data_IF_195317360129
#
_entry.id   IF_195317360129
#
_cell.length_a   1.000
_cell.length_b   1.000
_cell.length_c   1.000
_cell.angle_alpha   90.00
_cell.angle_beta   90.00
_cell.angle_gamma   90.00
#
_symmetry.space_group_name_H-M   'P 1'
#
loop_
_entity.id
_entity.type
_entity.pdbx_description
1 polymer ?
#
# COMPACT_ATOMS: atom_id res chain seq x y z
N UNK A 1 -10.09 21.41 -25.50
CA UNK A 1 -10.93 20.48 -24.37
C UNK A 1 -10.83 19.55 -24.05
N UNK A 2 -10.58 18.29 -25.00
CA UNK A 2 -10.22 17.19 -24.90
C UNK A 2 -8.77 16.54 -24.01
N UNK A 3 -7.97 17.34 -24.10
CA UNK A 3 -6.82 17.26 -23.54
C UNK A 3 -6.90 17.66 -21.89
N UNK A 4 -7.43 18.87 -21.25
CA UNK A 4 -7.44 19.45 -19.89
C UNK A 4 -8.18 18.17 -19.09
N UNK A 5 -9.55 17.58 -20.03
CA UNK A 5 -9.97 16.10 -19.23
C UNK A 5 -9.42 15.03 -19.16
N UNK A 6 -8.22 14.78 -20.29
CA UNK A 6 -7.71 13.61 -19.88
C UNK A 6 -6.55 14.05 -18.77
N UNK A 7 -6.01 15.41 -19.01
CA UNK A 7 -5.03 15.74 -17.89
C UNK A 7 -5.97 15.47 -15.87
N UNK A 8 -7.07 16.09 -16.01
CA UNK A 8 -7.93 16.09 -14.77
C UNK A 8 -8.47 14.41 -14.10
N UNK A 9 -8.58 13.53 -15.51
CA UNK A 9 -8.63 12.25 -14.73
C UNK A 9 -7.38 11.73 -14.33
N UNK A 10 -5.82 12.12 -14.89
CA UNK A 10 -5.22 11.50 -14.32
C UNK A 10 -4.75 12.24 -13.46
N UNK A 11 -4.76 13.52 -12.83
CA UNK A 11 -4.91 13.42 -11.61
C UNK A 11 -5.02 12.81 -10.56
N UNK A 12 -7.25 12.62 -10.89
CA UNK A 12 -7.52 11.91 -9.91
C UNK A 12 -7.33 10.46 -10.05
N UNK A 13 -6.96 9.68 -10.66
CA UNK A 13 -6.33 8.43 -10.87
C UNK A 13 -4.77 8.74 -10.22
N UNK A 14 -4.40 9.65 -9.72
CA UNK A 14 -2.99 9.73 -9.28
C UNK A 14 -3.43 9.99 -7.39
N UNK A 15 -4.13 10.47 -7.41
CA UNK A 15 -4.96 10.97 -5.53
C UNK A 15 -5.40 9.71 -5.35
N UNK A 16 -6.08 9.25 -6.12
CA UNK A 16 -7.43 7.92 -5.99
C UNK A 16 -5.86 6.64 -5.65
N UNK A 17 -5.01 6.62 -6.50
CA UNK A 17 -4.11 5.72 -6.08
C UNK A 17 -3.11 5.49 -5.38
N UNK A 18 -2.45 7.48 -4.49
CA UNK A 18 -1.91 7.55 -3.45
C UNK A 18 -2.96 7.22 -2.24
N UNK A 19 -4.25 7.57 -2.09
CA UNK A 19 -5.04 6.95 -1.22
C UNK A 19 -5.65 5.82 -0.75
N UNK A 20 -5.15 5.11 -2.39
CA UNK A 20 -5.39 3.77 -2.78
C UNK A 20 -4.43 2.52 -2.13
N UNK A 21 -2.89 3.22 -1.76
CA UNK A 21 -1.82 3.00 -1.29
C UNK A 21 -2.08 2.51 0.32
N UNK A 22 -3.04 3.44 0.97
CA UNK A 22 -2.83 2.78 2.80
C UNK A 22 -4.40 1.34 2.28
N UNK A 23 -4.88 1.41 1.66
CA UNK A 23 -6.19 0.38 0.97
C UNK A 23 -5.51 -1.06 0.63
N UNK A 24 -5.60 -1.96 1.14
CA UNK A 24 -5.34 -3.10 0.90
C UNK A 24 -6.20 -3.86 -0.45
N UNK A 25 -7.31 -3.62 -0.79
CA UNK A 25 -8.17 -3.50 -1.91
C UNK A 25 -7.86 -3.11 -3.18
N UNK A 26 -7.11 -1.98 -3.00
CA UNK A 26 -6.36 -1.50 -4.40
C UNK A 26 -4.58 -1.40 -4.41
N UNK A 27 -3.72 -1.96 -5.45
CA UNK A 27 -2.55 -2.00 -5.12
C UNK A 27 -2.38 -0.55 -5.95
N UNK A 28 -1.88 0.53 -4.83
CA UNK A 28 -2.69 1.98 -4.83
C UNK A 28 -1.48 2.48 -5.99
N UNK A 29 -0.47 2.30 -5.96
CA UNK A 29 1.17 2.36 -6.61
C UNK A 29 0.95 2.25 -8.40
N UNK A 30 -0.21 1.08 -8.03
CA UNK A 30 -0.21 0.24 -9.62
C UNK A 30 -1.44 1.86 -10.30
N UNK A 31 -2.20 1.65 -9.56
CA UNK A 31 -3.08 2.97 -9.70
C UNK A 31 -2.28 4.28 -10.24
N UNK A 32 -1.26 4.59 -9.46
CA UNK A 32 -1.27 5.94 -9.66
C UNK A 32 -0.43 5.98 -11.22
N UNK A 33 0.74 4.99 -11.08
CA UNK A 33 1.36 4.50 -12.49
C UNK A 33 0.68 4.35 -13.53
N UNK A 34 -0.46 3.95 -13.57
CA UNK A 34 -1.65 3.95 -14.82
C UNK A 34 -1.83 5.25 -15.16
N UNK A 35 -2.18 5.98 -13.90
CA UNK A 35 -2.54 7.68 -14.39
C UNK A 35 -1.89 8.06 -14.70
N UNK A 36 0.21 8.31 -14.43
CA UNK A 36 1.46 8.82 -14.96
C UNK A 36 1.18 7.97 -16.61
N UNK A 37 1.02 6.73 -16.55
CA UNK A 37 1.06 6.40 -18.32
C UNK A 37 -0.10 7.02 -18.91
N UNK A 38 -1.19 6.73 -18.77
CA UNK A 38 -2.19 7.99 -19.50
C UNK A 38 -2.05 9.63 -19.63
N UNK A 39 -1.30 10.05 -18.45
CA UNK A 39 -0.60 10.99 -18.39
C UNK A 39 0.14 11.60 -19.94
N UNK A 40 1.22 10.80 -19.94
CA UNK A 40 2.43 10.69 -20.84
C UNK A 40 1.65 10.44 -22.23
N UNK A 41 0.56 9.11 -22.12
CA UNK A 41 0.63 9.13 -23.89
C UNK A 41 -0.35 9.56 -24.03
N UNK A 42 -1.40 10.02 -23.52
CA UNK A 42 -3.00 10.88 -23.55
C UNK A 42 -3.23 12.40 -23.53
N UNK A 43 -1.99 13.23 -23.59
CA UNK A 43 -1.61 14.44 -23.02
C UNK A 43 -0.40 14.45 -24.26
N UNK A 44 -0.06 15.93 -24.85
CA UNK A 44 1.00 16.13 -25.45
C UNK A 44 2.23 16.58 -24.29
N UNK A 45 2.47 15.82 -23.19
CA UNK A 45 3.73 16.25 -21.98
C UNK A 45 5.28 15.96 -23.05
N UNK A 46 5.44 17.11 -22.52
CA UNK A 46 7.17 16.79 -22.83
C UNK A 46 7.96 15.81 -21.70
N UNK A 47 7.31 15.31 -20.56
CA UNK A 47 7.99 14.15 -19.97
C UNK A 47 8.20 12.86 -20.15
N UNK A 48 10.14 13.01 -19.54
CA UNK A 48 11.12 11.87 -20.31
C UNK A 48 10.33 10.83 -20.02
N UNK A 49 10.92 9.98 -20.86
CA UNK A 49 10.66 8.73 -20.68
C UNK A 49 11.47 7.51 -19.38
N UNK A 50 12.39 8.51 -19.18
CA UNK A 50 13.32 8.00 -17.71
C UNK A 50 12.18 8.14 -16.70
N UNK A 51 11.50 8.89 -16.60
CA UNK A 51 10.23 8.93 -15.53
C UNK A 51 9.56 7.75 -15.30
N UNK A 52 8.91 7.41 -16.70
CA UNK A 52 8.33 5.62 -16.64
C UNK A 52 8.98 4.73 -16.47
N UNK A 53 10.25 4.93 -16.54
CA UNK A 53 10.95 3.89 -16.34
C UNK A 53 11.51 3.82 -15.10
N UNK A 54 11.70 4.66 -14.42
CA UNK A 54 12.21 4.90 -12.89
C UNK A 54 11.10 4.66 -11.88
N UNK A 55 9.69 4.99 -12.38
CA UNK A 55 8.37 4.82 -11.50
C UNK A 55 7.99 3.47 -11.72
N UNK A 56 8.33 2.70 -13.11
CA UNK A 56 8.09 1.10 -13.58
C UNK A 56 8.77 0.17 -12.58
N UNK A 57 9.75 0.62 -12.13
CA UNK A 57 10.67 -0.19 -11.49
C UNK A 57 10.25 0.01 -9.94
N UNK A 58 10.09 0.74 -9.60
CA UNK A 58 9.93 1.66 -8.28
C UNK A 58 8.49 0.94 -7.67
N UNK A 59 7.73 1.07 -8.92
CA UNK A 59 6.19 0.37 -8.76
C UNK A 59 6.25 -1.38 -8.63
N UNK A 60 7.24 -1.92 -8.92
CA UNK A 60 7.63 -3.39 -9.18
C UNK A 60 8.53 -3.61 -7.84
N UNK A 61 9.23 -2.56 -6.97
CA UNK A 61 10.15 -3.38 -6.05
C UNK A 61 9.25 -2.74 -5.17
N UNK A 62 8.19 -1.92 -5.09
CA UNK A 62 7.09 -1.80 -4.15
C UNK A 62 6.52 -3.15 -3.68
N UNK A 63 6.15 -3.82 -5.07
CA UNK A 63 5.49 -4.92 -4.59
C UNK A 63 6.02 -6.04 -3.84
N UNK A 64 7.45 -5.93 -4.44
CA UNK A 64 8.70 -7.08 -3.70
C UNK A 64 8.83 -6.32 -1.95
N UNK A 65 8.77 -5.69 -1.89
CA UNK A 65 8.89 -4.60 -0.51
C UNK A 65 7.34 -5.05 0.20
N UNK A 66 6.33 -5.13 -0.20
CA UNK A 66 5.11 -5.06 0.69
C UNK A 66 4.86 -6.61 0.78
N UNK A 67 5.61 -7.41 0.17
CA UNK A 67 5.75 -8.95 0.48
C UNK A 67 6.82 -9.44 1.84
N UNK A 68 7.91 -9.04 1.54
CA UNK A 68 9.43 -8.56 1.90
C UNK A 68 9.24 -8.49 3.45
N UNK A 69 8.98 -7.26 3.48
CA UNK A 69 8.70 -6.14 5.11
C UNK A 69 8.22 -6.48 5.93
N UNK A 70 6.92 -7.10 5.46
CA UNK A 70 5.75 -7.45 6.31
C UNK A 70 6.33 -8.84 6.66
N UNK A 71 6.99 -9.98 5.82
CA UNK A 71 7.59 -11.06 6.39
C UNK A 71 8.86 -11.21 7.17
N UNK A 72 9.89 -10.37 7.01
CA UNK A 72 10.72 -9.99 7.80
C UNK A 72 10.77 -9.60 8.99
N UNK A 73 9.79 -8.79 8.91
CA UNK A 73 9.01 -7.84 10.39
C UNK A 73 8.93 -8.58 11.34
N UNK A 74 7.17 -9.54 10.77
CA UNK A 74 6.83 -10.39 11.38
C UNK A 74 7.51 -11.19 12.14
N UNK A 75 8.39 -12.24 11.30
CA UNK A 75 9.52 -13.12 11.79
C UNK A 75 10.67 -12.59 13.19
N UNK A 76 11.25 -11.29 12.95
CA UNK A 76 11.84 -10.30 13.13
C UNK A 76 11.28 -9.87 15.14
N UNK A 77 9.88 -9.75 14.67
CA UNK A 77 8.67 -9.29 16.22
C UNK A 77 8.10 -11.23 17.06
N UNK A 78 8.82 -12.01 16.44
CA UNK A 78 8.52 -13.35 16.87
C UNK A 78 6.87 -13.92 16.63
N UNK A 79 6.50 -13.74 15.41
CA UNK A 79 5.27 -13.70 14.32
C UNK A 79 5.38 -15.27 13.87
N UNK A 80 4.12 -15.68 14.00
CA UNK A 80 4.15 -17.32 13.49
C UNK A 80 3.46 -17.70 12.41
N UNK A 81 3.02 -18.38 11.94
CA UNK A 81 1.86 -18.51 10.71
C UNK A 81 0.34 -18.64 11.34
N UNK A 82 0.11 -18.65 12.34
CA UNK A 82 -1.04 -17.92 12.94
C UNK A 82 -1.13 -16.46 13.32
N UNK A 83 -0.44 -16.22 13.39
CA UNK A 83 -0.74 -14.63 13.54
C UNK A 83 -0.47 -14.00 12.37
N UNK A 84 0.73 -14.82 11.25
CA UNK A 84 0.11 -14.47 9.39
C UNK A 84 -1.88 -14.69 9.37
N UNK A 85 -2.13 -16.05 9.41
CA UNK A 85 -3.20 -15.99 9.00
C UNK A 85 -4.79 -15.34 9.46
N UNK A 86 -4.25 -15.19 10.95
CA UNK A 86 -5.39 -14.22 11.50
C UNK A 86 -5.28 -12.93 11.25
N UNK A 87 -4.33 -12.07 10.65
CA UNK A 87 -3.93 -11.30 10.09
C UNK A 87 -4.60 -11.28 8.77
N UNK A 88 -4.73 -12.20 7.85
CA UNK A 88 -4.68 -12.70 6.37
C UNK A 88 -6.80 -12.05 6.90
N UNK A 89 -7.16 -13.05 7.46
CA UNK A 89 -8.69 -13.38 7.93
C UNK A 89 -9.67 -12.39 8.98
N UNK A 90 -8.55 -11.32 9.92
CA UNK A 90 -8.63 -9.96 10.21
C UNK A 90 -8.97 -8.94 9.47
N UNK A 91 -7.97 -8.94 8.45
CA UNK A 91 -8.13 -8.06 7.44
C UNK A 91 -9.12 -7.74 6.53
N UNK A 92 -9.51 -9.30 5.93
CA UNK A 92 -10.84 -9.18 5.08
C UNK A 92 -11.84 -8.59 5.99
N UNK A 93 -12.47 -9.61 7.25
CA UNK A 93 -13.16 -9.78 7.95
C UNK A 93 -13.42 -8.06 8.79
N UNK A 94 -12.24 -7.56 8.63
CA UNK A 94 -12.34 -6.24 9.11
C UNK A 94 -12.91 -5.33 8.14
N UNK A 95 -12.37 -5.29 6.80
CA UNK A 95 -13.01 -4.35 5.74
C UNK A 95 -14.21 -4.90 5.15
N UNK A 96 -15.13 -6.03 5.65
CA UNK A 96 -16.76 -6.39 5.48
C UNK A 96 -17.58 -5.89 6.69
N UNK A 97 -16.85 -5.84 8.28
CA UNK A 97 -17.91 -5.37 9.02
C UNK A 97 -17.76 -4.28 9.62
N UNK A 98 -16.59 -3.98 9.15
CA UNK A 98 -16.14 -2.32 9.98
C UNK A 98 -15.85 -1.02 8.59
N UNK A 99 -16.62 0.16 9.08
CA UNK A 99 -16.60 1.03 7.69
C UNK A 99 -14.74 0.98 7.39
N UNK A 100 -14.94 0.67 6.29
CA UNK A 100 -13.89 0.48 5.23
C UNK A 100 -12.84 0.92 5.59
N UNK A 101 -12.80 2.26 5.81
CA UNK A 101 -11.54 3.26 5.56
C UNK A 101 -10.69 2.86 7.30
N UNK A 102 -11.02 2.17 7.84
CA UNK A 102 -10.05 1.58 9.17
C UNK A 102 -10.20 0.34 9.58
N UNK A 103 -11.80 -0.24 9.06
CA UNK A 103 -11.69 -1.76 9.13
C UNK A 103 -10.19 -2.68 8.78
N UNK A 104 -9.88 -2.39 7.92
CA UNK A 104 -8.29 -3.36 7.38
C UNK A 104 -7.58 -3.37 8.40
N UNK A 105 -7.28 -2.37 8.89
CA UNK A 105 -6.07 -1.90 9.91
C UNK A 105 -6.47 -2.36 10.86
N UNK A 106 -7.77 -1.96 11.85
CA UNK A 106 -8.08 -2.74 12.68
C UNK A 106 -7.81 -4.55 12.56
N UNK A 107 -8.83 -4.81 11.74
CA UNK A 107 -9.22 -6.04 11.18
C UNK A 107 -7.64 -6.93 11.68
N UNK A 108 -6.59 -6.32 10.64
CA UNK A 108 -5.50 -6.95 10.38
C UNK A 108 -4.75 -7.07 11.84
N UNK A 109 -4.40 -5.99 13.25
CA UNK A 109 -3.86 -5.99 13.95
C UNK A 109 -4.85 -6.55 15.40
N UNK A 110 -6.00 -6.71 14.77
CA UNK A 110 -6.90 -7.71 16.25
C UNK A 110 -6.59 -8.88 15.58
N UNK A 111 -6.40 -9.23 14.28
CA UNK A 111 -6.39 -10.75 13.55
C UNK A 111 -5.36 -11.36 13.82
N UNK A 112 -3.85 -10.77 14.20
CA UNK A 112 -2.71 -11.05 14.34
C UNK A 112 -2.53 -11.18 16.05
N UNK A 113 -3.06 -10.49 16.56
CA UNK A 113 -3.25 -10.63 18.13
C UNK A 113 -4.08 -12.05 18.45
N UNK A 114 -5.19 -12.09 17.84
CA UNK A 114 -5.68 -13.17 18.63
C UNK A 114 -5.29 -14.16 17.88
N UNK A 115 -4.85 -14.68 16.45
CA UNK A 115 -3.71 -15.67 15.51
C UNK A 115 -3.01 -16.08 16.56
N UNK A 116 -2.40 -15.21 17.37
CA UNK A 116 -1.32 -15.81 18.11
C UNK A 116 -1.72 -15.89 19.58
N UNK A 117 -2.68 -15.73 19.72
CA UNK A 117 -3.32 -15.96 21.26
C UNK A 117 -3.88 -17.03 21.07
N UNK A 118 -4.30 -18.08 19.76
CA UNK A 118 -4.95 -18.99 19.32
C UNK A 118 -3.47 -20.23 19.26
N UNK A 119 -2.41 -20.03 19.16
CA UNK A 119 -1.46 -20.42 18.82
C UNK A 119 -0.33 -20.95 20.18
N UNK A 120 -0.58 -19.93 21.01
CA UNK A 120 0.30 -20.15 22.34
C UNK A 120 -0.89 -18.76 23.08
N UNK A 121 -1.76 -19.04 24.16
CA UNK A 121 -2.71 -18.86 24.81
C UNK A 121 -2.11 -18.09 26.42
N UNK A 122 -0.78 -18.77 26.16
CA UNK A 122 0.35 -18.11 27.57
C UNK A 122 1.12 -16.53 27.35
N UNK A 123 1.58 -16.85 26.28
CA UNK A 123 2.50 -15.48 25.69
C UNK A 123 1.79 -14.24 24.85
N UNK A 124 1.15 -13.71 25.83
CA UNK A 124 0.23 -12.26 25.44
C UNK A 124 1.52 -11.51 25.58
N UNK A 125 2.58 -11.56 25.37
CA UNK A 125 4.23 -10.48 25.53
C UNK A 125 4.15 -10.91 23.80
N UNK A 126 4.51 -11.83 23.39
CA UNK A 126 4.63 -12.27 21.85
C UNK A 126 3.72 -11.83 21.04
N UNK A 127 2.45 -11.93 21.72
CA UNK A 127 1.07 -11.73 20.84
C UNK A 127 1.13 -9.97 20.50
N UNK A 128 1.55 -9.32 21.47
CA UNK A 128 1.82 -7.81 21.61
C UNK A 128 3.14 -7.49 20.62
N UNK A 129 4.13 -8.27 20.99
CA UNK A 129 5.35 -7.83 19.94
C UNK A 129 4.90 -8.00 18.34
N UNK A 130 4.36 -9.50 18.06
CA UNK A 130 3.92 -9.77 16.83
C UNK A 130 2.93 -9.03 15.80
N UNK A 131 2.03 -8.49 16.82
CA UNK A 131 1.23 -7.06 16.33
C UNK A 131 2.03 -5.86 15.86
N UNK A 132 3.13 -4.93 16.74
CA UNK A 132 3.63 -4.29 16.84
C UNK A 132 4.66 -4.72 15.40
N UNK A 133 5.07 -5.73 15.10
CA UNK A 133 6.22 -6.42 13.52
C UNK A 133 4.95 -6.33 12.94
N UNK A 134 3.93 -6.74 12.66
CA UNK A 134 2.88 -6.50 11.49
C UNK A 134 2.49 -4.89 11.52
N UNK A 135 2.48 -3.82 12.58
CA UNK A 135 1.87 -2.40 12.25
C UNK A 135 3.14 -1.70 11.79
N UNK A 136 4.29 -2.21 12.05
CA UNK A 136 5.74 -1.40 11.58
C UNK A 136 6.16 -1.82 10.16
N UNK A 137 5.67 -3.54 9.67
CA UNK A 137 5.77 -3.98 8.61
C UNK A 137 4.73 -3.07 7.65
N UNK A 138 3.85 -2.64 8.03
CA UNK A 138 2.52 -2.39 7.11
C UNK A 138 2.81 -0.84 7.28
N UNK A 139 3.53 -0.10 7.98
CA UNK A 139 4.01 1.56 7.89
C UNK A 139 5.09 1.02 7.01
N UNK A 140 6.17 0.56 6.86
CA UNK A 140 7.33 0.58 6.16
C UNK A 140 6.88 0.28 4.43
N UNK A 141 5.72 -0.78 4.29
CA UNK A 141 5.59 -0.84 3.35
C UNK A 141 4.76 0.22 2.49
N UNK A 142 3.55 0.51 3.10
CA UNK A 142 2.79 1.59 2.81
C UNK A 142 3.81 3.22 2.96
N UNK A 143 4.35 3.27 3.56
CA UNK A 143 4.92 4.54 3.68
C UNK A 143 6.24 4.77 2.32
N UNK A 144 6.31 3.13 1.96
CA UNK A 144 7.12 3.37 0.45
C UNK A 144 6.42 3.81 -0.25
N UNK A 145 5.23 3.38 -0.27
CA UNK A 145 4.05 3.03 -1.43
C UNK A 145 3.79 4.76 -1.53
N UNK A 146 3.74 5.29 -0.24
CA UNK A 146 3.34 6.72 -0.12
C UNK A 146 4.04 8.03 -0.88
N UNK A 147 5.63 7.70 -0.29
CA UNK A 147 6.21 8.75 -0.78
C UNK A 147 6.36 8.31 -2.54
N UNK A 148 6.48 7.29 -2.71
CA UNK A 148 6.44 6.98 -4.39
C UNK A 148 5.26 7.35 -5.70
N UNK A 149 3.99 7.42 -4.85
CA UNK A 149 2.68 7.88 -5.23
C UNK A 149 2.79 9.03 -5.08
N UNK A 150 3.05 10.40 -3.91
CA UNK A 150 3.61 11.46 -4.23
C UNK A 150 4.35 12.32 -5.10
N UNK A 151 5.76 11.48 -5.03
CA UNK A 151 6.68 11.39 -6.29
C UNK A 151 6.33 11.55 -7.62
N UNK A 152 5.08 10.37 -8.00
CA UNK A 152 4.67 10.36 -9.09
C UNK A 152 4.04 11.74 -9.46
N UNK A 153 3.13 12.14 -8.44
CA UNK A 153 1.99 13.22 -9.01
C UNK A 153 2.66 14.57 -8.60
N UNK A 154 3.89 14.64 -8.05
CA UNK A 154 4.89 16.16 -8.33
C UNK A 154 5.37 16.34 -9.58
N UNK A 155 5.70 14.83 -10.21
CA UNK A 155 5.78 14.80 -11.33
C UNK A 155 5.50 15.42 -12.42
N UNK A 156 3.71 14.91 -12.40
CA UNK A 156 3.54 15.38 -13.15
C UNK A 156 2.62 17.04 -12.91
N UNK A 157 2.65 17.25 -11.66
CA UNK A 157 2.45 18.58 -11.76
C UNK A 157 3.32 19.44 -11.98
N UNK A 158 4.92 19.67 -11.75
CA UNK A 158 5.63 20.11 -12.61
C UNK A 158 5.94 20.00 -14.31
N UNK A 159 5.48 18.93 -14.99
CA UNK A 159 5.31 18.95 -16.24
C UNK A 159 4.21 19.83 -16.77
N UNK A 160 3.37 20.31 -16.31
CA UNK A 160 2.28 21.04 -16.38
C UNK A 160 2.08 22.16 -16.14
N UNK A 161 3.19 22.42 -15.58
CA UNK A 161 3.32 24.05 -15.10
C UNK A 161 4.86 24.81 -16.46
#
# INVERSE_FOLDING_TARGET
MEEGLVTLVCIILLIIGILGTFLPVLPGLIVSYAGLLIYKFGTNSDMSMGYIWIFGILTLLSAILNYVIPAKTNKKYGGTRWGSIGSFVGTILGMFFIPVIFGFLIGMLVGVFVGELLHDRKDHKKAWNSTKGALIGFLYGTGFNFVVGCAMLIVVIIDLF
#
